data_IF_899930674609
#
_entry.id   IF_899930674609
#
_cell.length_a   1.000
_cell.length_b   1.000
_cell.length_c   1.000
_cell.angle_alpha   90.00
_cell.angle_beta   90.00
_cell.angle_gamma   90.00
#
_symmetry.space_group_name_H-M   'P 1'
#
loop_
_entity.id
_entity.type
_entity.pdbx_description
1 polymer ?
#
# COMPACT_ATOMS: atom_id res chain seq x y z
N UNK A 1 2.67 -34.19 -1.39
CA UNK A 1 1.91 -33.31 -1.66
C UNK A 1 1.55 -33.89 -2.88
N UNK A 2 0.62 -32.47 -3.30
CA UNK A 2 -0.44 -32.34 -4.80
C UNK A 2 1.02 -31.96 -5.89
N UNK A 3 0.70 -31.96 -7.01
CA UNK A 3 1.93 -31.50 -8.23
C UNK A 3 0.96 -30.11 -8.11
N UNK A 4 2.33 -29.30 -8.63
CA UNK A 4 1.67 -27.39 -9.14
C UNK A 4 0.60 -27.72 -10.07
N UNK A 5 0.29 -26.82 -9.77
CA UNK A 5 -0.74 -26.31 -11.30
C UNK A 5 -0.24 -26.16 -11.87
N UNK A 6 -0.56 -26.39 -13.41
CA UNK A 6 0.10 -25.49 -14.47
C UNK A 6 -0.32 -23.60 -15.07
N UNK A 7 0.29 -23.33 -14.80
CA UNK A 7 0.04 -21.68 -14.95
C UNK A 7 -1.24 -21.09 -15.68
N UNK A 8 -1.13 -21.87 -16.96
CA UNK A 8 -1.94 -21.91 -18.05
C UNK A 8 -3.65 -22.39 -17.86
N UNK A 9 -3.86 -23.06 -16.84
CA UNK A 9 -4.74 -23.66 -16.11
C UNK A 9 -5.31 -22.81 -15.13
N UNK A 10 -4.90 -21.63 -14.66
CA UNK A 10 -5.10 -20.94 -13.67
C UNK A 10 -5.84 -19.97 -13.91
N UNK A 11 -7.96 -20.27 -14.13
CA UNK A 11 -8.65 -19.57 -14.51
C UNK A 11 -9.22 -18.23 -13.76
N UNK A 12 -9.02 -18.24 -12.53
CA UNK A 12 -9.03 -16.88 -11.55
C UNK A 12 -8.04 -15.63 -11.24
N UNK A 13 -8.24 -14.65 -10.86
CA UNK A 13 -7.40 -14.08 -10.97
C UNK A 13 -6.77 -13.86 -9.67
N UNK A 14 -7.72 -14.22 -8.52
CA UNK A 14 -6.97 -14.97 -7.37
C UNK A 14 -5.81 -15.92 -7.16
N UNK A 15 -6.27 -16.78 -8.20
CA UNK A 15 -5.63 -17.98 -8.32
C UNK A 15 -4.03 -17.85 -8.98
N UNK A 16 -3.92 -17.12 -9.67
CA UNK A 16 -2.75 -16.29 -10.55
C UNK A 16 -2.00 -15.52 -9.20
N UNK A 17 -2.83 -14.52 -8.48
CA UNK A 17 -1.79 -13.97 -7.27
C UNK A 17 -1.14 -14.93 -6.50
N UNK A 18 -2.49 -15.44 -6.09
CA UNK A 18 -1.69 -16.69 -4.63
C UNK A 18 -0.50 -17.47 -5.08
N UNK A 19 -0.59 -18.22 -6.48
CA UNK A 19 0.54 -18.82 -7.01
C UNK A 19 1.98 -17.85 -7.28
N UNK A 20 1.31 -16.53 -7.21
CA UNK A 20 3.03 -15.70 -7.24
C UNK A 20 3.45 -15.31 -5.87
N UNK A 21 2.53 -15.42 -5.12
CA UNK A 21 3.12 -15.36 -3.83
C UNK A 21 3.96 -16.58 -3.03
N UNK A 22 2.70 -18.17 -3.47
CA UNK A 22 4.25 -19.13 -3.05
C UNK A 22 5.16 -19.41 -3.88
N UNK A 23 5.40 -18.74 -5.36
CA UNK A 23 6.77 -18.62 -5.98
C UNK A 23 7.65 -17.83 -5.42
N UNK A 24 7.18 -16.53 -5.07
CA UNK A 24 8.01 -15.68 -3.98
C UNK A 24 8.61 -16.05 -2.66
N UNK A 25 7.91 -16.86 -2.21
CA UNK A 25 7.93 -17.08 -0.77
C UNK A 25 8.82 -18.53 -0.58
N UNK A 26 9.02 -19.24 -1.84
CA UNK A 26 10.08 -20.30 -1.89
C UNK A 26 9.40 -21.28 -2.60
N UNK A 27 8.19 -21.35 -3.10
CA UNK A 27 7.79 -22.25 -4.39
C UNK A 27 6.92 -23.05 -3.63
N UNK A 28 6.00 -24.23 -4.40
CA UNK A 28 5.14 -25.25 -4.65
C UNK A 28 5.57 -26.98 -3.33
N UNK A 29 6.85 -26.61 -3.48
CA UNK A 29 7.05 -27.40 -2.41
C UNK A 29 7.07 -26.97 -0.91
N UNK A 30 7.68 -26.32 -0.99
CA UNK A 30 7.69 -25.76 0.25
C UNK A 30 6.34 -25.53 0.54
N UNK A 31 5.43 -24.68 0.11
CA UNK A 31 3.51 -24.63 0.42
C UNK A 31 3.13 -25.78 0.76
N UNK A 32 3.41 -26.84 -0.13
CA UNK A 32 2.38 -28.25 0.77
C UNK A 32 3.56 -28.67 1.55
N UNK A 33 4.56 -28.45 1.76
CA UNK A 33 4.75 -28.77 2.93
C UNK A 33 3.89 -27.96 4.16
N UNK A 34 4.18 -26.82 4.35
CA UNK A 34 3.35 -25.58 4.79
C UNK A 34 1.66 -26.34 5.18
N UNK A 35 1.34 -26.38 4.43
CA UNK A 35 -0.26 -27.45 4.15
C UNK A 35 -0.30 -28.30 4.67
N UNK A 36 0.33 -29.52 4.36
CA UNK A 36 0.51 -30.82 5.65
C UNK A 36 0.87 -30.72 6.57
N UNK A 37 1.14 -29.67 6.98
CA UNK A 37 1.75 -29.66 8.44
C UNK A 37 0.26 -29.01 9.03
N UNK A 38 -0.09 -27.73 8.45
CA UNK A 38 -1.41 -27.00 9.28
C UNK A 38 -2.58 -28.28 9.01
N UNK A 39 -2.56 -29.19 7.89
CA UNK A 39 -3.76 -30.25 7.74
C UNK A 39 -3.54 -31.46 9.07
N UNK A 40 -2.39 -31.68 9.15
CA UNK A 40 -2.21 -32.63 10.55
C UNK A 40 -2.56 -31.83 11.54
N UNK A 41 -2.33 -30.43 12.24
CA UNK A 41 -2.68 -29.77 13.16
C UNK A 41 -4.47 -29.45 13.52
N UNK A 42 -4.44 -28.90 11.86
CA UNK A 42 -5.90 -29.06 11.83
C UNK A 42 -7.09 -30.00 12.40
N UNK A 43 -6.40 -31.45 11.93
CA UNK A 43 -6.64 -32.61 12.35
C UNK A 43 -7.02 -32.74 13.86
N UNK A 44 -5.65 -32.43 14.39
CA UNK A 44 -5.75 -32.44 16.11
C UNK A 44 -6.35 -32.08 16.41
N UNK A 45 -6.46 -30.40 16.21
CA UNK A 45 -7.85 -29.26 16.86
C UNK A 45 -9.48 -29.40 16.25
N UNK A 46 -9.34 -30.60 15.31
CA UNK A 46 -10.58 -30.77 14.95
C UNK A 46 -11.21 -29.32 14.22
N UNK A 47 -10.40 -29.04 13.67
CA UNK A 47 -11.11 -27.55 12.89
C UNK A 47 -10.51 -27.95 11.26
N UNK A 48 -10.88 -26.34 10.90
CA UNK A 48 -10.42 -26.59 9.42
C UNK A 48 -8.82 -25.74 9.19
N UNK A 49 -8.18 -26.41 8.13
CA UNK A 49 -6.93 -25.30 7.73
C UNK A 49 -6.90 -23.79 7.60
N UNK A 50 -8.25 -23.79 7.47
CA UNK A 50 -8.09 -22.23 7.36
C UNK A 50 -8.66 -21.19 8.51
N UNK A 51 -9.34 -21.82 9.39
CA UNK A 51 -9.31 -21.76 10.94
C UNK A 51 -7.68 -21.67 11.91
N UNK A 52 -7.17 -22.67 11.76
CA UNK A 52 -6.03 -22.99 12.32
C UNK A 52 -4.98 -21.99 11.91
N UNK A 53 -4.94 -21.62 10.63
CA UNK A 53 -3.85 -20.67 10.07
C UNK A 53 -4.75 -18.92 10.42
N UNK A 54 -5.65 -18.74 10.45
CA UNK A 54 -6.53 -17.77 10.86
C UNK A 54 -6.11 -17.32 12.66
N UNK A 55 -5.94 -18.62 13.42
CA UNK A 55 -5.96 -18.66 14.84
C UNK A 55 -4.16 -18.47 15.07
N UNK A 56 -3.47 -19.03 14.18
CA UNK A 56 -2.01 -18.79 14.29
C UNK A 56 -1.70 -17.26 14.08
N UNK A 57 -2.06 -16.77 13.08
CA UNK A 57 -2.08 -15.43 12.75
C UNK A 57 -2.45 -14.59 14.27
N UNK A 58 -3.74 -14.80 14.52
CA UNK A 58 -3.93 -14.13 15.96
C UNK A 58 -3.10 -14.03 17.12
N UNK A 59 -2.31 -15.28 17.01
CA UNK A 59 -0.90 -15.15 17.93
C UNK A 59 -0.03 -14.33 18.19
N UNK A 60 0.17 -13.70 17.17
CA UNK A 60 0.91 -12.59 16.69
C UNK A 60 0.83 -11.17 17.52
N UNK A 61 1.03 -10.67 18.54
CA UNK A 61 0.59 -9.61 19.42
C UNK A 61 0.73 -7.78 18.47
N UNK A 62 1.19 -8.23 17.34
CA UNK A 62 1.25 -6.79 16.51
C UNK A 62 -0.21 -6.89 15.56
N UNK A 63 -0.64 -8.27 15.37
CA UNK A 63 -1.96 -8.68 15.05
C UNK A 63 -2.86 -8.20 15.59
N UNK A 64 -3.89 -6.85 15.75
CA UNK A 64 -4.82 -6.59 16.02
C UNK A 64 -6.12 -7.78 15.90
N UNK A 65 -6.51 -8.08 14.53
CA UNK A 65 -7.74 -8.70 14.03
C UNK A 65 -7.37 -9.58 12.81
N UNK A 66 -8.06 -10.57 12.44
CA UNK A 66 -8.26 -11.26 10.86
C UNK A 66 -9.51 -10.87 10.43
N UNK A 67 -9.57 -10.40 9.25
CA UNK A 67 -10.94 -10.11 8.52
C UNK A 67 -11.31 -11.41 7.64
N UNK A 68 -12.13 -11.89 7.45
CA UNK A 68 -12.50 -13.07 7.22
C UNK A 68 -13.59 -12.88 5.89
N UNK A 69 -13.43 -12.95 4.83
CA UNK A 69 -14.64 -12.81 3.86
C UNK A 69 -15.48 -13.72 3.62
N UNK A 70 -17.26 -13.18 3.87
CA UNK A 70 -17.76 -14.35 3.44
C UNK A 70 -18.76 -14.13 2.57
N UNK A 71 -19.13 -15.14 1.75
CA UNK A 71 -19.82 -14.90 0.64
C UNK A 71 -21.57 -15.88 0.86
N UNK A 72 -22.23 -14.74 1.06
CA UNK A 72 -23.80 -14.87 1.35
C UNK A 72 -24.70 -15.77 0.33
N UNK A 73 -25.19 -16.90 0.52
CA UNK A 73 -25.82 -17.35 -0.44
C UNK A 73 -25.32 -18.64 -0.90
N UNK A 74 -23.84 -18.28 -0.96
CA UNK A 74 -23.07 -19.34 -1.51
C UNK A 74 -22.43 -20.49 0.04
N UNK A 75 -21.33 -19.62 -0.14
CA UNK A 75 -20.22 -20.66 0.97
C UNK A 75 -20.12 -19.67 2.00
N UNK A 76 -20.63 -19.36 3.17
CA UNK A 76 -20.21 -18.14 4.16
C UNK A 76 -19.37 -18.68 5.02
N UNK A 77 -19.73 -20.31 5.49
CA UNK A 77 -18.57 -21.01 6.25
C UNK A 77 -18.84 -19.77 7.77
N UNK A 78 -20.37 -18.87 8.14
CA UNK A 78 -19.74 -18.32 9.15
C UNK A 78 -19.66 -19.13 10.51
N UNK A 79 -20.47 -19.88 10.88
CA UNK A 79 -20.46 -21.02 12.12
C UNK A 79 -19.21 -21.61 12.30
N UNK A 80 -18.32 -21.89 11.03
CA UNK A 80 -17.35 -22.64 11.32
C UNK A 80 -15.97 -21.51 11.53
N UNK A 81 -16.09 -20.25 11.27
CA UNK A 81 -15.26 -19.39 11.60
C UNK A 81 -15.28 -18.77 12.63
N UNK A 82 -16.17 -18.78 13.71
CA UNK A 82 -16.33 -18.38 14.46
C UNK A 82 -15.73 -19.00 15.81
N UNK A 83 -15.52 -20.42 15.22
CA UNK A 83 -14.53 -21.34 16.34
C UNK A 83 -13.04 -20.73 16.13
N UNK A 84 -12.52 -19.69 15.24
CA UNK A 84 -11.44 -19.53 15.33
C UNK A 84 -11.13 -18.81 16.71
N UNK A 85 -11.98 -18.09 17.39
CA UNK A 85 -11.78 -18.06 18.80
C UNK A 85 -11.56 -19.11 19.99
N UNK A 86 -11.51 -20.10 19.51
CA UNK A 86 -12.08 -21.46 20.46
C UNK A 86 -10.65 -22.13 20.39
N UNK A 87 -10.27 -21.86 19.14
CA UNK A 87 -8.93 -23.06 18.70
C UNK A 87 -7.80 -22.38 19.72
N UNK A 88 -7.06 -23.48 20.80
CA UNK A 88 -6.02 -22.87 21.31
C UNK A 88 -4.21 -23.94 21.04
N UNK A 89 -3.66 -23.39 20.21
CA UNK A 89 -2.56 -23.88 20.13
C UNK A 89 -1.14 -24.03 21.00
N UNK A 90 -0.86 -25.12 21.30
CA UNK A 90 -0.21 -25.04 21.81
C UNK A 90 1.61 -24.80 21.41
N UNK A 91 2.49 -24.74 22.36
CA UNK A 91 4.11 -24.54 21.81
C UNK A 91 4.27 -25.36 20.62
N UNK A 92 4.16 -26.68 20.40
CA UNK A 92 4.55 -27.96 19.56
C UNK A 92 3.71 -27.13 18.46
N UNK A 93 2.58 -26.83 18.48
CA UNK A 93 1.82 -26.30 17.37
C UNK A 93 2.52 -25.13 16.97
N UNK A 94 2.84 -24.09 17.36
CA UNK A 94 3.44 -23.21 17.24
C UNK A 94 4.91 -23.54 16.30
N UNK A 95 5.74 -23.75 17.19
CA UNK A 95 6.82 -24.28 16.78
C UNK A 95 7.07 -25.03 15.37
N UNK A 96 6.07 -26.29 15.65
CA UNK A 96 5.94 -27.07 14.04
C UNK A 96 5.45 -25.68 12.96
N UNK A 97 4.75 -24.75 13.45
CA UNK A 97 4.60 -24.17 12.13
C UNK A 97 5.71 -23.00 11.59
N UNK A 98 6.41 -22.59 12.75
CA UNK A 98 7.39 -21.47 12.86
C UNK A 98 8.76 -22.41 12.00
N UNK A 99 8.96 -23.83 12.17
CA UNK A 99 9.82 -24.39 11.72
C UNK A 99 9.84 -24.41 10.33
N UNK A 100 8.34 -24.46 9.27
CA UNK A 100 7.86 -24.35 8.35
C UNK A 100 8.67 -22.97 7.52
N UNK A 101 8.22 -22.02 8.21
CA UNK A 101 7.77 -20.23 7.53
C UNK A 101 9.29 -19.99 7.98
N UNK A 102 10.50 -20.35 8.69
CA UNK A 102 11.86 -20.64 8.66
C UNK A 102 12.42 -20.77 7.65
N UNK A 103 11.74 -21.42 6.59
CA UNK A 103 12.09 -22.15 5.37
C UNK A 103 11.99 -21.79 3.83
N UNK A 104 10.50 -20.49 4.24
CA UNK A 104 10.14 -19.50 3.26
C UNK A 104 11.21 -18.25 3.15
N UNK A 105 11.02 -18.01 2.20
CA UNK A 105 11.96 -16.60 1.49
C UNK A 105 10.52 -15.56 2.07
N UNK A 106 11.29 -14.41 2.76
CA UNK A 106 10.36 -13.17 3.41
C UNK A 106 9.83 -12.62 1.70
N UNK A 107 8.54 -12.30 1.70
CA UNK A 107 8.13 -11.24 0.84
C UNK A 107 8.52 -9.83 0.65
N UNK A 108 9.10 -9.89 -0.38
CA UNK A 108 9.88 -8.25 -0.92
C UNK A 108 9.01 -7.28 -0.67
N UNK A 109 9.90 -6.12 -0.01
CA UNK A 109 9.19 -4.88 0.22
C UNK A 109 8.29 -4.59 1.45
N UNK A 110 7.79 -3.64 2.00
CA UNK A 110 6.90 -3.45 2.88
C UNK A 110 5.45 -3.56 2.75
N UNK A 111 4.51 -3.83 3.57
CA UNK A 111 2.85 -4.11 3.14
C UNK A 111 2.33 -2.63 2.27
N UNK A 112 1.96 -3.41 1.01
CA UNK A 112 1.65 -3.11 -0.18
C UNK A 112 2.33 -2.67 -1.50
N UNK A 113 3.31 -2.86 -0.83
CA UNK A 113 5.02 -2.33 -1.95
C UNK A 113 4.46 -3.84 -3.04
N UNK A 114 3.68 -5.10 -2.82
CA UNK A 114 3.22 -6.02 -3.71
C UNK A 114 2.52 -5.46 -5.14
N UNK A 115 2.05 -4.31 -4.66
CA UNK A 115 1.01 -3.76 -5.73
C UNK A 115 1.53 -2.82 -6.26
N UNK A 116 2.73 -1.63 -5.62
CA UNK A 116 2.90 -1.02 -5.58
C UNK A 116 4.71 -0.56 -6.56
N UNK A 117 5.73 -1.86 -6.43
CA UNK A 117 6.95 -1.98 -6.89
C UNK A 117 7.10 -3.34 -7.41
N UNK A 118 8.08 -3.25 -8.52
CA UNK A 118 8.43 -4.58 -9.06
C UNK A 118 9.09 -5.42 -8.20
N UNK A 119 9.07 -6.86 -8.09
CA UNK A 119 7.69 -7.58 -8.58
C UNK A 119 7.08 -7.31 -8.50
N UNK A 120 5.42 -7.22 -9.31
CA UNK A 120 4.42 -6.92 -8.87
C UNK A 120 3.39 -8.29 -8.52
N UNK A 121 3.15 -8.66 -7.31
CA UNK A 121 2.48 -10.02 -6.84
C UNK A 121 1.00 -9.89 -6.70
N UNK A 122 0.63 -9.07 -8.20
CA UNK A 122 -0.86 -9.12 -8.38
C UNK A 122 -1.71 -10.21 -9.08
N UNK A 123 -2.49 -10.35 -9.52
CA UNK A 123 -3.20 -11.27 -10.50
C UNK A 123 -2.68 -11.59 -12.07
N UNK A 124 -2.53 -9.94 -12.25
CA UNK A 124 -1.92 -9.90 -13.78
C UNK A 124 -1.03 -9.65 -14.38
N UNK A 125 0.20 -9.23 -13.34
CA UNK A 125 1.48 -9.43 -13.99
C UNK A 125 2.34 -8.35 -13.41
N UNK A 126 3.69 -8.23 -14.04
CA UNK A 126 3.94 -7.31 -14.18
C UNK A 126 3.08 -5.84 -15.08
N UNK A 127 2.63 -5.32 -14.78
CA UNK A 127 1.20 -4.76 -15.53
C UNK A 127 1.86 -3.65 -16.22
N UNK A 128 2.78 -3.16 -16.29
CA UNK A 128 3.63 -2.46 -17.28
C UNK A 128 2.95 -1.82 -18.64
N UNK A 129 2.38 -3.24 -18.95
CA UNK A 129 1.03 -2.80 -20.45
C UNK A 129 -0.27 -2.43 -20.06
N UNK A 130 -0.66 -2.46 -18.70
CA UNK A 130 -1.78 -2.10 -18.06
C UNK A 130 -2.14 -0.89 -17.19
N UNK A 131 -0.65 -0.40 -16.79
CA UNK A 131 -0.23 1.14 -16.56
C UNK A 131 0.13 2.22 -17.57
N UNK A 132 -0.19 1.52 -18.82
CA UNK A 132 -0.34 2.16 -20.01
C UNK A 132 -2.02 3.20 -20.08
N UNK A 133 -2.94 2.41 -19.23
CA UNK A 133 -4.24 2.59 -19.43
C UNK A 133 -5.02 2.76 -18.28
N UNK A 134 -4.62 3.16 -17.10
CA UNK A 134 -4.60 3.71 -15.87
C UNK A 134 -4.76 5.16 -16.12
N UNK A 135 -6.12 5.47 -15.92
CA UNK A 135 -6.57 7.13 -15.87
C UNK A 135 -5.92 7.89 -15.26
N UNK A 136 -5.52 8.90 -15.45
CA UNK A 136 -4.50 9.61 -14.71
C UNK A 136 -5.33 10.15 -13.34
N UNK A 137 -5.14 10.11 -12.12
CA UNK A 137 -5.47 10.30 -10.92
C UNK A 137 -6.42 11.57 -10.93
N UNK A 138 -6.07 12.73 -11.88
CA UNK A 138 -6.59 13.91 -11.92
C UNK A 138 -7.11 14.31 -13.49
N UNK A 139 -7.46 14.64 -13.91
CA UNK A 139 -8.15 15.25 -15.39
C UNK A 139 -7.70 16.70 -15.19
N UNK A 140 -6.50 16.48 -16.30
CA UNK A 140 -5.44 17.65 -16.67
C UNK A 140 -6.73 18.59 -17.33
N UNK A 141 -6.80 20.30 -17.13
CA UNK A 141 -7.18 20.91 -17.74
C UNK A 141 -6.39 21.53 -18.66
N UNK A 142 -6.22 21.87 -19.39
CA UNK A 142 -5.22 22.51 -20.78
C UNK A 142 -5.72 23.89 -20.74
N UNK A 143 -5.08 24.91 -20.53
CA UNK A 143 -5.45 26.26 -20.00
C UNK A 143 -4.44 27.21 -21.99
N UNK A 144 -3.69 26.94 -22.00
CA UNK A 144 -2.94 27.06 -23.32
C UNK A 144 -1.79 26.40 -23.75
N UNK A 145 -1.35 26.32 -24.73
CA UNK A 145 -0.35 25.69 -25.83
C UNK A 145 0.86 24.79 -24.63
N UNK A 146 1.09 26.14 -23.47
CA UNK A 146 2.14 25.89 -22.68
C UNK A 146 1.94 25.99 -20.80
N UNK A 147 0.59 25.88 -20.82
CA UNK A 147 -0.23 26.02 -19.95
C UNK A 147 -0.95 24.67 -19.38
N UNK A 148 -0.88 23.93 -18.52
CA UNK A 148 -1.85 23.06 -18.05
C UNK A 148 -1.92 22.97 -16.27
N UNK A 149 -3.46 22.63 -15.63
CA UNK A 149 -3.41 22.99 -14.33
C UNK A 149 -4.39 21.14 -13.85
N UNK A 150 -4.48 20.84 -12.29
CA UNK A 150 -5.11 19.88 -11.70
C UNK A 150 -5.83 20.20 -10.89
N UNK A 151 -7.03 19.73 -10.65
CA UNK A 151 -7.72 19.52 -9.06
C UNK A 151 -7.63 18.71 -8.61
N UNK A 152 -7.64 18.46 -7.37
CA UNK A 152 -7.49 17.53 -6.82
C UNK A 152 -9.34 17.06 -6.16
N UNK A 153 -9.92 18.23 -5.85
CA UNK A 153 -11.70 18.84 -5.54
C UNK A 153 -11.66 18.39 -4.58
N UNK A 154 -10.80 18.87 -3.58
CA UNK A 154 -10.39 19.55 -2.28
C UNK A 154 -12.09 21.29 -2.17
N UNK A 155 -12.58 20.87 -1.01
CA UNK A 155 -13.12 22.29 -1.18
C UNK A 155 -12.29 23.56 -0.81
N UNK A 156 -11.16 23.08 -0.24
CA UNK A 156 -9.74 24.62 -0.16
C UNK A 156 -9.54 25.17 -1.80
N UNK A 157 -9.62 24.00 -2.89
CA UNK A 157 -9.35 24.44 -4.17
C UNK A 157 -10.52 25.77 -4.64
N UNK A 158 -11.64 25.80 -4.30
CA UNK A 158 -12.79 26.50 -4.97
C UNK A 158 -12.95 27.23 -3.93
N UNK A 159 -12.93 27.18 -2.47
CA UNK A 159 -12.60 27.63 -1.62
C UNK A 159 -11.33 29.21 -1.60
N UNK A 160 -10.69 29.18 -1.92
CA UNK A 160 -9.33 29.68 -2.14
C UNK A 160 -8.83 30.39 -3.08
N UNK A 161 -9.07 29.86 -4.89
CA UNK A 161 -8.83 29.97 -5.95
C UNK A 161 -7.73 29.49 -6.08
N UNK A 162 -7.08 28.17 -6.02
CA UNK A 162 -5.73 27.04 -6.48
C UNK A 162 -6.02 26.20 -6.85
N UNK A 163 -4.74 25.43 -7.80
CA UNK A 163 -4.89 24.37 -8.39
C UNK A 163 -4.16 23.14 -7.54
N UNK A 164 -4.00 22.36 -7.92
CA UNK A 164 -3.34 21.46 -7.04
C UNK A 164 -2.16 21.17 -7.66
N UNK A 165 -1.61 21.27 -8.66
CA UNK A 165 -0.47 21.60 -9.18
C UNK A 165 -1.05 22.42 -10.80
N UNK A 166 0.73 23.27 -11.53
CA UNK A 166 0.14 23.77 -12.40
C UNK A 166 1.54 23.64 -13.33
N UNK A 167 1.10 23.20 -14.33
CA UNK A 167 2.70 22.96 -15.28
C UNK A 167 2.50 24.23 -16.21
N UNK A 168 4.15 24.56 -16.16
CA UNK A 168 4.14 25.99 -17.26
C UNK A 168 5.37 25.53 -17.97
N UNK A 169 5.41 25.45 -19.20
CA UNK A 169 6.43 24.92 -19.73
C UNK A 169 6.88 23.48 -19.61
N UNK A 170 7.90 23.47 -19.68
CA UNK A 170 8.78 22.30 -18.49
C UNK A 170 8.64 21.80 -17.04
N UNK A 171 8.18 23.13 -16.38
CA UNK A 171 7.78 23.23 -14.90
C UNK A 171 6.50 22.95 -14.13
N UNK A 172 6.77 22.29 -13.45
CA UNK A 172 5.71 21.70 -12.62
C UNK A 172 5.38 22.19 -11.39
N UNK A 173 4.29 22.71 -10.69
CA UNK A 173 4.30 23.28 -9.49
C UNK A 173 3.58 22.96 -8.54
N UNK A 174 3.23 22.22 -8.05
CA UNK A 174 2.29 21.35 -6.44
C UNK A 174 2.62 22.14 -5.67
N UNK A 175 1.04 22.62 -5.32
CA UNK A 175 0.41 23.25 -4.48
C UNK A 175 0.69 22.55 -3.28
N UNK A 176 0.80 23.67 -1.62
CA UNK A 176 1.00 23.12 0.02
C UNK A 176 -0.07 21.79 -0.54
N UNK A 177 0.51 20.64 0.11
CA UNK A 177 -0.13 19.80 0.04
C UNK A 177 -0.94 18.63 1.57
N UNK A 178 -1.49 18.92 2.02
CA UNK A 178 -1.80 17.48 3.15
C UNK A 178 -2.92 16.76 3.16
N UNK A 179 -3.05 16.10 4.42
CA UNK A 179 -3.76 14.71 3.96
C UNK A 179 -5.35 14.63 4.01
N UNK A 180 -5.66 15.65 3.52
CA UNK A 180 -6.97 15.95 3.22
C UNK A 180 -7.53 14.87 2.14
N UNK A 181 -8.75 13.74 1.77
CA UNK A 181 -9.49 13.09 1.08
C UNK A 181 -10.86 13.36 1.29
N UNK A 182 -11.91 13.91 0.33
CA UNK A 182 -12.96 14.52 0.52
C UNK A 182 -13.65 15.08 1.74
N UNK A 183 -14.13 14.53 2.65
CA UNK A 183 -14.50 15.15 3.74
C UNK A 183 -12.99 14.50 5.08
N UNK A 184 -12.34 14.17 4.72
CA UNK A 184 -11.57 12.98 5.70
C UNK A 184 -9.76 13.28 6.10
N UNK A 185 -9.59 12.96 6.67
CA UNK A 185 -7.87 13.25 7.08
C UNK A 185 -7.38 11.26 7.24
N UNK A 186 -6.94 11.57 6.00
CA UNK A 186 -5.99 9.71 5.97
C UNK A 186 -4.95 10.59 6.81
N UNK A 187 -4.68 8.81 7.66
CA UNK A 187 -3.40 8.68 8.30
C UNK A 187 -3.71 9.63 10.12
N UNK A 188 -4.52 10.21 10.25
CA UNK A 188 -5.24 10.32 11.39
C UNK A 188 -4.14 11.09 12.23
N UNK A 189 -3.41 10.69 13.48
CA UNK A 189 -2.69 10.87 14.36
C UNK A 189 -1.23 10.32 14.42
N UNK A 190 -1.15 9.58 12.90
CA UNK A 190 0.03 9.15 12.43
C UNK A 190 0.70 9.99 11.11
N UNK A 191 1.75 10.86 11.68
CA UNK A 191 2.83 11.45 10.71
C UNK A 191 3.21 11.29 9.80
N UNK A 192 4.08 10.01 9.68
CA UNK A 192 4.44 9.39 8.25
C UNK A 192 3.06 8.93 7.81
N UNK A 193 2.46 7.97 7.93
CA UNK A 193 1.11 8.01 7.22
C UNK A 193 0.25 9.35 6.60
N UNK A 194 0.28 10.10 7.12
CA UNK A 194 -0.26 11.50 6.61
C UNK A 194 0.97 11.98 5.40
N UNK A 195 2.19 11.81 5.91
CA UNK A 195 3.51 12.09 4.66
C UNK A 195 3.23 11.72 3.40
N UNK A 196 3.21 9.99 3.54
CA UNK A 196 3.23 8.86 2.40
C UNK A 196 1.93 9.28 2.08
N UNK A 197 0.54 9.68 2.44
CA UNK A 197 -0.40 10.07 1.48
C UNK A 197 -0.16 11.33 0.51
N UNK A 198 0.22 12.41 1.52
CA UNK A 198 0.65 13.68 0.72
C UNK A 198 1.58 13.36 -0.50
N UNK A 199 2.43 12.35 -0.36
CA UNK A 199 3.50 12.25 -1.24
C UNK A 199 2.66 11.54 -2.52
N UNK A 200 1.87 10.90 -2.20
CA UNK A 200 0.99 9.81 -3.17
C UNK A 200 0.36 10.68 -3.85
N UNK A 201 -0.27 12.21 -3.33
CA UNK A 201 -1.12 13.19 -3.93
C UNK A 201 -0.33 13.94 -4.98
N UNK A 202 0.51 14.49 -4.37
CA UNK A 202 1.97 14.85 -5.27
C UNK A 202 2.21 14.59 -6.45
N UNK A 203 2.67 13.00 -6.11
CA UNK A 203 2.71 12.35 -6.92
C UNK A 203 1.46 12.25 -8.53
N UNK A 204 0.54 12.03 -7.95
CA UNK A 204 -0.75 11.74 -8.52
C UNK A 204 -1.01 12.78 -9.47
N UNK A 205 -0.52 14.66 -8.84
CA UNK A 205 -0.70 15.74 -9.34
C UNK A 205 0.33 16.02 -10.27
N UNK A 206 1.74 15.27 -10.44
CA UNK A 206 2.46 15.59 -11.52
C UNK A 206 2.56 14.83 -12.90
N UNK A 207 1.83 13.64 -12.28
CA UNK A 207 1.77 12.32 -13.71
C UNK A 207 0.91 12.60 -14.07
N UNK A 208 -0.70 13.20 -13.74
CA UNK A 208 -1.19 13.83 -14.54
C UNK A 208 -1.22 15.26 -15.13
N UNK A 209 0.16 15.46 -14.85
CA UNK A 209 0.74 16.66 -16.15
C UNK A 209 1.53 16.16 -16.99
N UNK A 210 1.80 14.82 -16.85
CA UNK A 210 3.04 14.15 -17.25
C UNK A 210 4.88 13.81 -17.27
N UNK A 211 4.57 13.94 -16.04
CA UNK A 211 5.48 13.87 -15.35
C UNK A 211 5.93 12.99 -14.22
N UNK A 212 6.58 12.61 -13.17
CA UNK A 212 6.78 11.52 -12.22
C UNK A 212 7.88 11.85 -10.99
N UNK A 213 7.76 11.40 -10.26
CA UNK A 213 8.38 11.49 -9.24
C UNK A 213 10.06 11.98 -9.04
N UNK A 214 10.47 11.13 -10.19
CA UNK A 214 11.80 11.21 -10.48
C UNK A 214 12.47 12.71 -10.95
N UNK A 215 11.23 13.52 -11.63
CA UNK A 215 11.28 14.78 -12.34
C UNK A 215 11.30 15.98 -10.61
N UNK A 216 11.19 15.56 -9.81
CA UNK A 216 11.20 16.37 -8.75
C UNK A 216 12.55 17.06 -7.92
N UNK A 217 12.48 18.29 -8.12
CA UNK A 217 13.96 18.82 -8.25
C UNK A 217 13.73 19.52 -6.45
N UNK A 218 12.49 19.86 -6.12
CA UNK A 218 12.75 20.25 -4.44
C UNK A 218 11.40 19.81 -4.08
N UNK A 219 11.19 19.92 -2.77
CA UNK A 219 10.21 19.87 -1.72
C UNK A 219 10.26 21.08 -0.87
N UNK A 220 9.32 21.43 -0.15
CA UNK A 220 9.26 22.23 1.43
C UNK A 220 8.52 21.04 2.18
N UNK A 221 8.51 20.70 3.17
CA UNK A 221 8.26 20.32 4.22
C UNK A 221 7.73 21.13 5.28
N UNK A 222 6.71 21.42 5.53
CA UNK A 222 5.87 22.10 6.93
C UNK A 222 5.38 20.84 8.12
N UNK A 223 5.66 20.84 9.27
CA UNK A 223 5.22 19.84 10.32
C UNK A 223 4.44 21.11 11.21
N UNK A 224 3.56 20.64 11.61
CA UNK A 224 2.55 21.53 12.54
C UNK A 224 2.99 21.31 14.28
N UNK A 225 3.74 20.03 14.73
CA UNK A 225 5.01 19.94 15.65
C UNK A 225 5.99 19.21 15.17
N UNK A 226 7.16 20.57 15.62
CA UNK A 226 8.44 19.83 16.01
C UNK A 226 8.31 18.27 16.01
N UNK A 227 7.94 17.86 17.41
CA UNK A 227 8.23 16.24 17.65
C UNK A 227 8.15 15.31 16.39
N UNK A 228 7.27 15.49 15.80
CA UNK A 228 6.49 14.26 14.25
C UNK A 228 7.70 15.02 13.08
N UNK A 229 8.96 15.07 13.28
CA UNK A 229 9.60 15.54 12.26
C UNK A 229 10.59 14.12 11.90
N UNK A 230 10.74 13.63 12.49
CA UNK A 230 11.32 12.43 12.54
C UNK A 230 10.87 11.59 11.60
N UNK A 231 9.67 11.23 11.88
CA UNK A 231 8.37 10.07 10.96
C UNK A 231 8.56 10.44 10.02
N UNK A 232 7.93 12.24 9.99
CA UNK A 232 7.65 12.85 8.02
C UNK A 232 9.12 12.78 7.27
N UNK A 233 10.15 12.81 7.87
CA UNK A 233 11.61 13.11 7.50
C UNK A 233 12.14 11.48 6.89
N UNK A 234 11.73 10.22 7.94
CA UNK A 234 11.50 8.77 7.47
C UNK A 234 10.60 8.35 6.11
N UNK A 235 9.41 8.73 6.27
CA UNK A 235 8.53 8.66 4.96
C UNK A 235 9.17 9.87 3.80
N UNK A 236 8.89 10.37 3.83
CA UNK A 236 10.07 11.45 2.72
C UNK A 236 11.24 10.59 2.36
N UNK A 237 12.31 10.33 2.93
CA UNK A 237 13.09 9.43 2.64
C UNK A 237 12.93 8.13 1.90
N UNK A 238 12.11 7.82 2.59
CA UNK A 238 11.52 5.86 1.77
C UNK A 238 10.91 6.16 0.78
N UNK A 239 10.32 7.47 0.29
CA UNK A 239 9.78 7.80 -1.11
C UNK A 239 10.58 8.23 -1.80
N UNK A 240 11.81 8.92 -1.68
CA UNK A 240 12.29 9.97 -2.94
C UNK A 240 13.69 9.31 -2.93
N UNK A 241 13.79 7.91 -2.22
CA UNK A 241 15.11 7.41 -1.91
C UNK A 241 15.56 7.36 -3.62
N UNK A 242 16.94 7.74 -3.74
CA UNK A 242 17.84 8.05 -5.07
C UNK A 242 16.80 9.26 -6.28
N UNK A 243 16.03 9.28 -5.65
CA UNK A 243 15.67 10.98 -6.32
C UNK A 243 16.50 12.25 -5.75
N UNK A 244 16.57 12.06 -4.48
CA UNK A 244 17.48 13.26 -3.93
C UNK A 244 17.03 14.49 -4.12
N UNK A 245 15.24 15.17 -3.78
CA UNK A 245 15.85 16.15 -4.17
C UNK A 245 15.91 17.47 -3.17
N UNK A 246 16.35 18.82 -3.96
CA UNK A 246 16.67 19.53 -2.75
C UNK A 246 15.67 19.67 -1.50
N UNK A 247 15.41 19.58 -0.40
CA UNK A 247 14.69 19.35 0.73
C UNK A 247 14.79 20.90 1.91
N UNK A 248 13.60 21.01 2.48
CA UNK A 248 13.75 22.36 3.67
C UNK A 248 12.56 21.26 4.35
N UNK A 249 12.71 21.15 5.43
CA UNK A 249 11.89 21.13 6.78
C UNK A 249 11.63 21.62 7.81
N UNK A 250 10.57 22.59 7.76
CA UNK A 250 10.82 23.78 9.30
C UNK A 250 9.23 23.38 9.53
N UNK A 251 9.22 23.65 11.29
CA UNK A 251 7.72 23.64 11.91
C UNK A 251 7.02 24.98 11.33
N UNK A 252 5.67 24.53 10.87
CA UNK A 252 4.49 26.04 10.87
C UNK A 252 3.25 25.52 11.50
N UNK A 253 2.61 26.29 12.02
CA UNK A 253 1.29 26.39 12.28
C UNK A 253 0.44 25.55 10.89
N UNK A 254 0.05 24.40 10.96
CA UNK A 254 -0.84 24.27 9.40
C UNK A 254 -2.51 24.49 10.02
N UNK A 255 -2.97 24.96 8.66
CA UNK A 255 -4.33 25.70 8.42
C UNK A 255 -5.18 24.14 8.35
N UNK A 256 -6.32 23.91 9.20
CA UNK A 256 -7.18 22.80 9.51
C UNK A 256 -6.48 21.92 10.93
N UNK A 257 -7.67 21.52 11.57
CA UNK A 257 -7.43 20.67 12.48
C UNK A 257 -6.94 19.15 11.79
N UNK A 258 -5.92 18.62 13.16
CA UNK A 258 -5.19 17.52 12.76
C UNK A 258 -4.82 17.09 11.41
N UNK A 259 -3.99 17.93 11.07
CA UNK A 259 -3.14 18.20 9.86
C UNK A 259 -1.57 17.69 10.93
N UNK A 260 -0.49 16.68 10.06
CA UNK A 260 0.55 16.63 11.03
C UNK A 260 1.93 17.30 9.88
N UNK A 261 1.35 17.31 8.58
CA UNK A 261 2.40 17.83 7.62
C UNK A 261 1.70 18.13 6.76
N UNK A 262 2.23 19.47 6.22
CA UNK A 262 1.68 19.52 4.65
C UNK A 262 3.41 19.74 3.99
N UNK A 263 3.34 19.75 2.44
CA UNK A 263 4.40 19.08 1.59
C UNK A 263 4.05 20.28 0.37
N UNK A 264 5.14 20.94 -0.37
CA UNK A 264 5.17 21.56 -2.02
C UNK A 264 5.98 20.82 -2.61
N UNK A 265 5.80 20.76 -3.41
CA UNK A 265 7.08 20.09 -4.70
C UNK A 265 6.76 20.86 -5.99
N UNK A 266 8.47 20.69 -6.52
CA UNK A 266 8.54 21.58 -7.68
C UNK A 266 9.27 20.28 -8.83
N UNK A 267 8.97 20.46 -9.72
CA UNK A 267 9.46 19.07 -10.73
C UNK A 267 9.77 19.51 -12.38
N UNK A 268 10.36 19.48 -12.54
CA UNK A 268 10.90 19.88 -14.04
C UNK A 268 11.50 19.14 -14.96
N UNK A 269 10.94 19.09 -16.40
CA UNK A 269 10.60 17.70 -17.33
C UNK A 269 11.66 18.15 -18.46
N UNK A 270 12.40 17.12 -18.61
CA UNK A 270 13.78 16.64 -19.89
C UNK A 270 12.88 17.49 -21.11
#
# INVERSE_FOLDING_TARGET
GIEAPEREKLQTWSQMKYMRFIEAAGGWNLFQTLLETLNTLAQKHQTSIANLASRYVLENKNVASVIIGARLGERAHIEDHKEVLNIYLDKSDVEAIEQVISKLNPIPGNCGDEYRTPPFLTASGDLSHHLETIPEAFEAVQISETRAQVYSSTVWESFAGYSRAVKKGNRIVVSGTTATYGDKIIGGEDAAAQTHFVIDKIEAAIRSLGGSLTDVIRTRVFVDDIEDWEAVARAHGVRFKNIDPANTLVQAKLVGEGYKVEIEAEAVLD
#
